data_IF_854006304334
#
_entry.id   IF_854006304334
#
_cell.length_a   1.000
_cell.length_b   1.000
_cell.length_c   1.000
_cell.angle_alpha   90.00
_cell.angle_beta   90.00
_cell.angle_gamma   90.00
#
_symmetry.space_group_name_H-M   'P 1'
#
loop_
_entity.id
_entity.type
_entity.pdbx_description
1 polymer ?
#
# COMPACT_ATOMS: atom_id res chain seq x y z
N UNK A 1 -28.14 -1.32 23.53
CA UNK A 1 -26.89 -1.68 23.50
C UNK A 1 -26.92 -1.20 22.04
N UNK A 2 -26.59 -0.11 21.57
CA UNK A 2 -26.70 0.80 20.46
C UNK A 2 -25.51 0.85 19.92
N UNK A 3 -25.21 -0.26 18.65
CA UNK A 3 -23.96 -0.15 17.57
C UNK A 3 -24.17 0.84 17.11
N UNK A 4 -22.74 1.57 17.39
CA UNK A 4 -22.75 3.03 16.15
C UNK A 4 -22.48 2.86 14.81
N UNK A 5 -23.17 3.33 14.06
CA UNK A 5 -22.82 3.19 12.66
C UNK A 5 -21.37 3.12 12.43
N UNK A 6 -20.90 1.91 11.91
CA UNK A 6 -19.33 2.16 10.53
C UNK A 6 -19.77 3.29 9.84
N UNK A 7 -19.25 4.60 9.99
CA UNK A 7 -19.47 5.30 8.72
C UNK A 7 -18.25 4.75 7.87
N UNK A 8 -19.36 4.12 6.64
CA UNK A 8 -18.11 2.97 5.52
C UNK A 8 -17.90 4.20 5.17
N UNK A 9 -16.29 4.69 4.75
CA UNK A 9 -15.77 5.78 3.68
C UNK A 9 -16.44 5.20 2.41
N UNK A 10 -17.01 5.80 2.12
CA UNK A 10 -17.39 6.01 0.72
C UNK A 10 -16.61 6.53 0.02
N UNK A 11 -15.46 5.78 0.13
CA UNK A 11 -14.23 5.53 -1.29
C UNK A 11 -15.36 6.13 -2.56
N UNK A 12 -15.31 7.57 -2.99
CA UNK A 12 -15.63 7.62 -4.30
C UNK A 12 -14.82 7.73 -5.52
N UNK A 13 -13.62 7.47 -5.03
CA UNK A 13 -12.43 7.33 -5.61
C UNK A 13 -12.49 5.58 -6.41
N UNK A 14 -12.64 5.92 -7.70
CA UNK A 14 -12.38 4.78 -8.73
C UNK A 14 -11.10 3.99 -8.72
N UNK A 15 -11.19 2.71 -8.55
CA UNK A 15 -10.07 2.06 -8.69
C UNK A 15 -9.39 2.15 -9.86
N UNK A 16 -7.65 2.25 -10.02
CA UNK A 16 -6.83 2.68 -10.52
C UNK A 16 -7.42 1.48 -12.12
N UNK A 17 -7.48 1.46 -13.29
CA UNK A 17 -7.28 0.62 -14.33
C UNK A 17 -5.83 -0.36 -14.16
N UNK A 18 -6.24 -1.49 -14.42
CA UNK A 18 -5.04 -2.54 -14.70
C UNK A 18 -4.02 -2.35 -15.82
N UNK A 19 -3.82 -1.42 -16.14
CA UNK A 19 -3.01 -1.52 -17.14
C UNK A 19 -1.84 -0.65 -16.99
N UNK A 20 -0.62 -0.44 -17.21
CA UNK A 20 0.79 0.06 -17.11
C UNK A 20 0.60 1.23 -17.27
N UNK A 21 0.37 1.56 -17.99
CA UNK A 21 -0.18 3.25 -18.23
C UNK A 21 -0.50 3.89 -16.58
N UNK A 22 -1.84 3.25 -16.55
CA UNK A 22 -2.82 3.55 -15.49
C UNK A 22 -1.74 3.45 -13.82
N UNK A 23 -0.58 2.42 -14.07
CA UNK A 23 -0.54 2.24 -13.21
C UNK A 23 0.86 3.32 -12.80
N UNK A 24 1.33 3.26 -13.72
CA UNK A 24 2.68 4.33 -13.73
C UNK A 24 2.18 6.02 -13.49
N UNK A 25 1.20 6.22 -13.73
CA UNK A 25 0.66 7.34 -13.74
C UNK A 25 0.29 7.65 -11.88
N UNK A 26 -0.58 6.54 -11.66
CA UNK A 26 -0.53 6.93 -10.01
C UNK A 26 0.80 6.49 -9.23
N UNK A 27 1.38 5.92 -9.71
CA UNK A 27 2.45 5.99 -8.98
C UNK A 27 3.74 7.07 -8.38
N UNK A 28 4.24 7.42 -7.11
CA UNK A 28 5.03 8.83 -6.89
C UNK A 28 6.04 8.30 -7.78
N UNK A 29 6.34 10.33 -8.38
CA UNK A 29 7.90 9.82 -9.64
C UNK A 29 8.94 8.93 -9.16
N UNK A 30 9.43 8.83 -7.74
CA UNK A 30 10.34 8.05 -7.22
C UNK A 30 10.19 6.82 -7.33
N UNK A 31 9.26 6.41 -7.35
CA UNK A 31 8.75 5.03 -7.84
C UNK A 31 8.12 4.55 -8.82
N UNK A 32 8.25 4.89 -10.01
CA UNK A 32 7.91 5.22 -11.47
C UNK A 32 9.18 4.19 -12.21
N UNK A 33 10.60 4.98 -11.90
CA UNK A 33 11.66 4.09 -12.52
C UNK A 33 11.33 2.45 -12.10
N UNK A 34 11.47 2.14 -11.08
CA UNK A 34 11.30 0.93 -10.46
C UNK A 34 10.17 -0.23 -11.17
N UNK A 35 9.07 0.65 -11.21
CA UNK A 35 8.47 -0.36 -12.19
C UNK A 35 8.19 -0.64 -13.28
N UNK A 36 9.23 0.21 -14.03
CA UNK A 36 9.58 0.86 -15.64
C UNK A 36 10.60 -0.51 -15.54
N UNK A 37 11.57 -0.42 -14.91
CA UNK A 37 12.83 -1.72 -14.89
C UNK A 37 12.47 -3.00 -14.36
N UNK A 38 11.30 -3.42 -13.78
CA UNK A 38 11.01 -4.90 -13.26
C UNK A 38 9.72 -4.90 -14.37
N UNK A 39 8.79 -4.02 -15.30
CA UNK A 39 7.92 -4.24 -16.40
C UNK A 39 9.02 -4.65 -17.47
N UNK A 40 10.28 -4.05 -17.52
CA UNK A 40 11.20 -4.48 -18.71
C UNK A 40 12.00 -5.37 -18.15
N UNK A 41 12.26 -6.03 -17.36
CA UNK A 41 12.70 -7.21 -17.14
C UNK A 41 12.48 -8.26 -16.97
N UNK A 42 10.91 -8.38 -16.35
CA UNK A 42 9.77 -9.62 -16.54
C UNK A 42 9.50 -10.26 -18.13
N UNK A 43 9.26 -11.37 -18.54
CA UNK A 43 9.06 -12.36 -19.30
C UNK A 43 7.25 -12.43 -19.52
N UNK A 44 7.17 -13.11 -20.40
CA UNK A 44 5.66 -13.20 -20.60
C UNK A 44 4.76 -14.69 -19.46
N UNK A 45 5.77 -15.00 -18.59
CA UNK A 45 5.05 -15.79 -17.57
C UNK A 45 5.04 -14.67 -16.38
N UNK A 46 5.70 -14.00 -15.90
CA UNK A 46 5.98 -12.83 -14.90
C UNK A 46 5.24 -11.44 -15.26
N UNK A 47 5.06 -10.85 -15.90
CA UNK A 47 4.80 -9.35 -16.34
C UNK A 47 3.24 -9.10 -15.87
N UNK A 48 2.35 -10.58 -15.63
CA UNK A 48 1.11 -10.31 -15.12
C UNK A 48 1.03 -10.05 -13.52
N UNK A 49 2.04 -10.90 -12.97
CA UNK A 49 2.29 -10.84 -11.61
C UNK A 49 3.11 -9.59 -10.87
N UNK A 50 4.04 -9.00 -11.88
CA UNK A 50 4.55 -7.72 -11.67
C UNK A 50 3.69 -6.16 -11.52
N UNK A 51 2.91 -6.52 -12.83
CA UNK A 51 1.64 -5.57 -12.95
C UNK A 51 0.69 -5.50 -12.32
N UNK A 52 0.65 -6.59 -11.61
CA UNK A 52 -0.75 -6.89 -10.14
C UNK A 52 -0.18 -6.41 -8.75
N UNK A 53 1.27 -6.63 -8.41
CA UNK A 53 1.55 -6.36 -7.47
C UNK A 53 2.04 -4.90 -7.68
N UNK A 54 2.21 -4.02 -8.50
CA UNK A 54 2.86 -2.66 -8.66
C UNK A 54 1.26 -1.67 -8.46
N UNK A 55 0.22 -2.46 -9.26
CA UNK A 55 -1.60 -2.26 -9.33
C UNK A 55 -1.66 -1.92 -7.65
N UNK A 56 -1.59 -3.02 -6.87
CA UNK A 56 -2.19 -3.26 -5.32
C UNK A 56 -1.01 -1.84 -4.73
N UNK A 57 -0.02 -2.07 -5.50
CA UNK A 57 0.62 -0.77 -4.44
C UNK A 57 0.63 0.75 -4.74
N UNK A 58 0.63 0.48 -5.92
CA UNK A 58 -0.49 2.22 -6.17
C UNK A 58 -2.00 2.37 -5.99
N UNK A 59 -2.78 1.60 -5.51
CA UNK A 59 -4.29 1.61 -4.47
C UNK A 59 -3.57 2.01 -3.52
N UNK A 60 -2.73 1.55 -2.84
CA UNK A 60 -1.97 2.51 -1.11
C UNK A 60 -1.65 3.58 -1.27
N UNK A 61 -0.84 3.86 -2.45
CA UNK A 61 -0.43 5.37 -2.62
C UNK A 61 -1.38 6.39 -2.59
N UNK A 62 -2.53 5.82 -3.00
CA UNK A 62 -4.16 6.64 -3.48
C UNK A 62 -4.75 6.28 -2.09
N UNK A 63 -4.58 5.57 -1.22
CA UNK A 63 -5.36 5.93 0.64
C UNK A 63 -4.95 6.59 1.35
N UNK A 64 -5.60 8.01 1.51
CA UNK A 64 -5.17 8.99 2.19
C UNK A 64 -4.84 8.52 3.90
N UNK A 65 -5.84 7.31 3.88
CA UNK A 65 -5.44 6.70 5.35
C UNK A 65 -4.22 5.83 5.47
N UNK A 66 -3.83 5.04 4.59
CA UNK A 66 -2.16 5.08 4.08
C UNK A 66 -1.40 5.97 5.06
N UNK A 67 -1.01 7.02 4.26
CA UNK A 67 -0.38 8.25 4.89
C UNK A 67 -0.78 8.94 6.05
N UNK A 68 -1.43 8.88 7.05
CA UNK A 68 -2.12 8.71 8.29
C UNK A 68 -1.22 7.76 9.17
N UNK A 69 -1.77 6.61 8.77
CA UNK A 69 -1.06 5.51 9.50
C UNK A 69 0.19 5.48 9.49
N UNK A 70 0.86 5.58 8.34
CA UNK A 70 2.47 5.91 8.36
C UNK A 70 3.43 7.10 8.86
N UNK A 71 2.01 8.10 8.76
CA UNK A 71 2.61 9.22 10.04
C UNK A 71 2.69 9.19 11.26
N UNK A 72 1.38 8.19 11.56
CA UNK A 72 0.97 8.14 13.11
C UNK A 72 2.64 6.95 13.76
N UNK A 73 2.48 5.88 12.68
CA UNK A 73 3.87 5.12 12.71
C UNK A 73 5.13 5.84 13.20
N UNK A 74 5.37 6.68 12.28
CA UNK A 74 6.37 7.63 11.99
C UNK A 74 6.82 8.18 13.72
N UNK A 75 5.30 8.73 14.13
CA UNK A 75 5.22 9.60 14.98
C UNK A 75 5.37 8.89 16.39
N UNK A 76 5.14 7.57 16.79
CA UNK A 76 5.06 6.48 17.43
C UNK A 76 4.31 6.81 18.17
N UNK A 77 2.55 7.06 17.51
CA UNK A 77 1.79 7.64 17.78
C UNK A 77 0.09 6.64 17.45
N UNK A 78 0.63 5.81 16.54
CA UNK A 78 -0.19 4.70 16.12
C UNK A 78 -0.57 3.55 16.88
N UNK A 79 -1.73 3.52 16.85
CA UNK A 79 -2.45 2.60 18.05
C UNK A 79 -1.49 0.70 17.69
N UNK A 80 -1.68 -0.02 18.67
CA UNK A 80 -1.00 -0.80 19.21
C UNK A 80 0.43 -1.24 19.47
N UNK A 81 0.97 -2.61 19.56
CA UNK A 81 2.09 -2.77 19.85
C UNK A 81 3.00 -3.02 18.63
N UNK A 82 4.13 -2.25 18.73
CA UNK A 82 5.33 -2.37 17.33
C UNK A 82 5.37 -3.93 17.18
N UNK A 83 5.68 -4.80 15.75
CA UNK A 83 6.18 -5.27 16.01
C UNK A 83 7.64 -6.15 16.35
N UNK A 84 8.41 -4.81 16.77
CA UNK A 84 9.67 -5.15 17.21
C UNK A 84 10.22 -4.90 18.71
N UNK A 85 8.46 -4.54 19.26
CA UNK A 85 8.68 -4.91 20.38
C UNK A 85 8.10 -6.19 20.86
N UNK A 86 7.14 -6.68 20.29
CA UNK A 86 6.50 -7.59 20.05
C UNK A 86 8.24 -8.68 20.26
N UNK A 87 8.45 -8.76 19.24
CA UNK A 87 9.75 -10.05 18.64
C UNK A 87 10.80 -9.63 19.81
N UNK A 88 10.94 -8.22 19.92
CA UNK A 88 11.77 -8.74 21.54
C UNK A 88 11.10 -9.00 23.24
N UNK A 89 10.24 -8.89 23.23
CA UNK A 89 9.23 -9.86 24.45
C UNK A 89 9.48 -11.48 23.89
N UNK A 90 9.69 -11.93 22.39
CA UNK A 90 9.32 -13.25 22.91
C UNK A 90 10.93 -14.04 22.55
N UNK A 91 11.80 -12.94 21.79
CA UNK A 91 13.36 -13.09 22.64
C UNK A 91 13.91 -13.00 23.87
N UNK A 92 13.03 -13.05 24.63
CA UNK A 92 13.38 -12.72 26.45
C UNK A 92 12.72 -13.37 27.09
N UNK A 93 11.73 -14.58 26.37
CA UNK A 93 10.87 -16.11 26.61
C UNK A 93 12.19 -16.70 26.61
#
# INVERSE_FOLDING_TARGET
>A
MSAAPLNGHHDDRRPIARTQDAVAAALPPAQRMEFYREMGEADDETIGGVLRRWWLRAELYQDPEGDRIHAAVRNGTAPGTSASAVLRRLDAE
#
